data_IF_550169432815
#
_entry.id   IF_550169432815
#
_cell.length_a   1.000
_cell.length_b   1.000
_cell.length_c   1.000
_cell.angle_alpha   90.00
_cell.angle_beta   90.00
_cell.angle_gamma   90.00
#
_symmetry.space_group_name_H-M   'P 1'
#
loop_
_entity.id
_entity.type
_entity.pdbx_description
1 polymer ?
#
# COMPACT_ATOMS: atom_id res chain seq x y z
N UNK A 1 1.14 -15.56 2.54
CA UNK A 1 1.56 -15.08 1.76
C UNK A 1 1.71 -13.80 1.67
N UNK A 2 2.75 -13.08 0.92
CA UNK A 2 3.64 -11.62 1.71
C UNK A 2 3.18 -10.77 0.78
N UNK A 3 2.64 -11.06 -0.18
CA UNK A 3 2.16 -10.32 -1.33
C UNK A 3 1.04 -10.25 -1.94
N UNK A 4 0.57 -9.33 -2.93
CA UNK A 4 -1.15 -10.11 -3.26
C UNK A 4 -1.10 -11.44 -4.17
N UNK A 5 0.21 -11.04 -4.70
CA UNK A 5 0.27 -12.22 -5.92
C UNK A 5 0.73 -13.47 -5.23
N UNK A 6 0.94 -13.77 -4.05
CA UNK A 6 1.92 -14.40 -4.00
C UNK A 6 3.28 -14.56 -2.90
N UNK A 7 4.30 -14.78 -2.82
CA UNK A 7 5.44 -14.98 -2.06
C UNK A 7 6.44 -14.01 -2.60
N UNK A 8 6.03 -13.40 -3.82
CA UNK A 8 6.76 -12.52 -4.44
C UNK A 8 5.98 -10.87 -4.73
N UNK A 9 6.84 -10.14 -4.36
CA UNK A 9 6.65 -8.34 -4.56
C UNK A 9 6.01 -8.11 -6.23
N UNK A 10 4.93 -8.25 -6.62
CA UNK A 10 4.75 -7.79 -8.36
C UNK A 10 4.43 -7.09 -8.56
N UNK A 11 3.47 -7.08 -9.52
CA UNK A 11 2.99 -5.32 -10.38
C UNK A 11 1.61 -5.75 -9.58
N UNK A 12 0.57 -6.82 -9.27
CA UNK A 12 -0.29 -6.46 -8.25
C UNK A 12 -0.21 -5.49 -7.15
N UNK A 13 0.58 -5.53 -5.95
CA UNK A 13 1.20 -4.80 -5.13
C UNK A 13 1.38 -2.97 -5.26
N UNK A 14 2.16 -3.13 -6.76
CA UNK A 14 2.22 -1.88 -7.27
C UNK A 14 1.05 -1.09 -7.50
N UNK A 15 0.10 -1.44 -7.82
CA UNK A 15 -1.55 -1.37 -8.60
C UNK A 15 -2.25 -1.02 -7.39
N UNK A 16 -2.54 -2.09 -6.73
CA UNK A 16 -3.27 -2.18 -5.21
C UNK A 16 -2.78 -1.07 -4.34
N UNK A 17 -1.57 -0.44 -4.22
CA UNK A 17 -0.64 0.43 -3.12
C UNK A 17 -1.65 1.68 -3.02
N UNK A 18 -1.38 2.02 -3.79
CA UNK A 18 -1.77 3.81 -4.23
C UNK A 18 -3.46 3.75 -3.85
N UNK A 19 -4.48 2.52 -3.87
CA UNK A 19 -5.29 2.61 -3.84
C UNK A 19 -5.82 2.34 -2.05
N UNK A 20 -5.06 1.83 -1.77
CA UNK A 20 -5.10 1.25 -0.29
C UNK A 20 -5.03 2.45 0.41
N UNK A 21 -3.54 2.87 -0.14
CA UNK A 21 -3.38 4.34 1.22
C UNK A 21 -4.46 5.53 1.21
N UNK A 22 -5.52 4.97 -0.33
CA UNK A 22 -6.21 6.13 0.47
C UNK A 22 -7.44 5.35 1.56
N UNK A 23 -6.94 4.44 2.28
CA UNK A 23 -8.11 4.40 3.45
C UNK A 23 -8.58 5.42 4.60
N UNK A 24 -7.87 6.14 4.83
CA UNK A 24 -8.39 7.15 5.63
C UNK A 24 -9.58 7.59 4.97
N UNK A 25 -9.44 8.47 4.02
CA UNK A 25 -10.74 9.01 3.21
C UNK A 25 -11.77 8.27 2.73
N UNK A 26 -12.02 6.56 3.06
CA UNK A 26 -13.06 5.52 3.05
C UNK A 26 -13.13 4.89 4.29
N UNK A 27 -12.84 6.23 5.30
CA UNK A 27 -13.14 5.47 7.05
C UNK A 27 -12.94 4.49 7.13
N UNK A 28 -12.12 3.57 6.37
CA UNK A 28 -11.17 2.40 6.86
C UNK A 28 -10.24 2.22 8.20
N UNK A 29 -9.74 1.60 9.06
CA UNK A 29 -8.83 1.30 10.19
C UNK A 29 -8.52 0.04 9.83
N UNK A 30 -7.08 0.06 9.19
CA UNK A 30 -6.11 -0.96 8.71
C UNK A 30 -6.08 -1.95 10.09
N UNK A 31 -6.32 -1.23 11.53
CA UNK A 31 -5.28 -1.93 12.40
C UNK A 31 -6.47 -3.27 12.69
N UNK A 32 -8.09 -3.18 11.96
CA UNK A 32 -8.77 -4.48 12.04
C UNK A 32 -8.18 -5.11 10.68
N UNK A 33 -7.47 -4.91 10.50
CA UNK A 33 -6.85 -6.06 9.27
C UNK A 33 -5.41 -6.45 9.27
N UNK A 34 -5.09 -7.16 10.03
CA UNK A 34 -3.61 -7.33 10.77
C UNK A 34 -2.84 -8.06 9.29
N UNK A 35 -3.53 -8.93 8.28
CA UNK A 35 -2.78 -9.17 7.13
C UNK A 35 -2.72 -7.88 6.13
N UNK A 36 -3.62 -7.10 5.95
CA UNK A 36 -3.83 -5.69 5.41
C UNK A 36 -2.59 -5.05 5.64
N UNK A 37 -2.71 -4.23 6.71
CA UNK A 37 -1.33 -4.01 7.88
C UNK A 37 -0.12 -4.27 7.33
N UNK A 38 0.05 -5.16 7.83
CA UNK A 38 1.60 -5.71 7.94
C UNK A 38 2.06 -5.75 6.00
N UNK A 39 0.96 -5.94 5.15
CA UNK A 39 1.34 -5.73 3.76
C UNK A 39 1.36 -4.22 3.20
N UNK A 40 0.86 -3.28 3.72
CA UNK A 40 0.61 -2.24 3.57
C UNK A 40 2.19 -0.85 4.22
N UNK A 41 2.18 -1.70 5.80
CA UNK A 41 3.48 -1.60 6.06
C UNK A 41 4.51 -1.94 5.20
N UNK A 42 4.88 -2.82 4.69
CA UNK A 42 6.44 -3.66 4.33
C UNK A 42 6.12 -3.16 2.41
N UNK A 43 5.23 -3.05 2.02
CA UNK A 43 4.85 -2.28 0.60
C UNK A 43 5.43 -0.72 0.64
N UNK A 44 4.66 0.10 2.04
CA UNK A 44 4.86 1.55 1.84
C UNK A 44 6.28 1.80 2.57
N UNK A 45 7.55 0.88 3.02
CA UNK A 45 8.50 0.67 3.40
C UNK A 45 9.39 0.79 2.44
N UNK A 46 9.05 0.45 0.85
CA UNK A 46 10.10 0.04 -0.28
C UNK A 46 10.55 1.65 -0.72
N UNK A 47 11.60 1.91 -0.57
CA UNK A 47 12.09 3.35 -1.02
C UNK A 47 11.60 3.53 -2.80
N UNK A 48 11.24 2.61 -3.62
CA UNK A 48 10.73 2.72 -5.10
C UNK A 48 9.17 3.05 -4.49
N UNK A 49 8.41 2.78 -3.38
CA UNK A 49 7.28 3.26 -3.59
C UNK A 49 7.04 4.83 -2.71
N UNK A 50 7.99 5.04 -1.97
CA UNK A 50 8.12 6.26 -1.94
C UNK A 50 8.21 7.06 -2.58
N UNK A 51 9.49 6.82 -3.38
CA UNK A 51 9.15 8.22 -4.46
C UNK A 51 8.05 8.06 -5.35
N UNK A 52 7.73 7.04 -5.54
CA UNK A 52 6.28 6.99 -6.39
C UNK A 52 4.98 7.90 -5.98
N UNK A 53 5.02 7.38 -4.76
CA UNK A 53 3.86 8.35 -4.17
C UNK A 53 3.29 9.61 -4.41
N UNK A 54 4.12 10.89 -4.32
CA UNK A 54 3.77 11.93 -4.51
C UNK A 54 3.47 12.13 -5.91
N UNK A 55 3.85 11.49 -6.83
CA UNK A 55 3.39 11.69 -8.52
C UNK A 55 2.25 11.58 -8.66
N UNK A 56 1.43 10.75 -7.78
CA UNK A 56 -0.39 10.71 -7.93
C UNK A 56 -1.36 11.45 -8.01
N UNK A 57 -0.51 13.13 -8.09
CA UNK A 57 -1.40 13.92 -8.22
C UNK A 57 -2.25 14.36 -7.13
N UNK A 58 -1.87 15.14 -5.97
CA UNK A 58 -2.08 15.81 -4.77
C UNK A 58 -2.75 15.31 -3.83
N UNK A 59 -1.46 13.36 -3.27
CA UNK A 59 -1.56 13.23 -2.19
C UNK A 59 -0.54 13.87 -1.05
N UNK A 60 -1.02 14.51 -1.03
CA UNK A 60 -0.25 15.43 0.23
C UNK A 60 -0.09 14.37 1.56
N UNK A 61 0.47 13.89 2.32
CA UNK A 61 0.83 13.25 3.40
C UNK A 61 0.66 14.34 4.84
#
# INVERSE_FOLDING_TARGET
>A
NDYLAGAEYSIADIACYPWAHRHPRHTVDLNEFSNVKRWYDDVGARPAVQKGMPTLGGINM
#
